data_IF_451801743062
#
_entry.id   IF_451801743062
#
_cell.length_a   1.000
_cell.length_b   1.000
_cell.length_c   1.000
_cell.angle_alpha   90.00
_cell.angle_beta   90.00
_cell.angle_gamma   90.00
#
_symmetry.space_group_name_H-M   'P 1'
#
loop_
_entity.id
_entity.type
_entity.pdbx_description
1 polymer ?
#
# COMPACT_ATOMS: atom_id res chain seq x y z
N UNK A 1 -4.25 -36.25 -15.92
CA UNK A 1 -4.15 -35.38 -15.52
C UNK A 1 -3.55 -34.04 -15.73
N UNK A 2 -4.62 -33.05 -16.21
CA UNK A 2 -3.68 -31.84 -16.89
C UNK A 2 -2.87 -31.14 -15.87
N UNK A 3 -1.46 -30.70 -15.91
CA UNK A 3 -0.65 -29.43 -15.14
C UNK A 3 -0.24 -28.77 -15.70
N UNK A 4 0.11 -27.85 -15.08
CA UNK A 4 -0.17 -26.25 -15.62
C UNK A 4 1.75 -25.64 -15.21
N UNK A 5 1.98 -25.17 -16.18
CA UNK A 5 3.41 -24.90 -15.60
C UNK A 5 3.65 -23.27 -15.83
N UNK A 6 3.42 -22.43 -14.61
CA UNK A 6 4.33 -20.95 -15.06
C UNK A 6 5.55 -20.68 -15.04
N UNK A 7 5.28 -19.61 -15.89
CA UNK A 7 6.66 -18.81 -15.75
C UNK A 7 6.75 -17.40 -15.70
N UNK A 8 7.52 -17.20 -14.76
CA UNK A 8 7.55 -15.45 -14.26
C UNK A 8 8.61 -14.85 -14.60
N UNK A 9 8.58 -13.44 -15.32
CA UNK A 9 8.98 -12.33 -15.55
C UNK A 9 10.54 -12.71 -14.37
N UNK A 10 11.82 -12.11 -14.91
CA UNK A 10 13.12 -12.15 -13.59
C UNK A 10 12.90 -11.36 -12.46
N UNK A 11 12.16 -10.32 -12.70
CA UNK A 11 12.19 -8.90 -11.50
C UNK A 11 11.05 -9.71 -10.51
N UNK A 12 9.92 -9.85 -11.13
CA UNK A 12 8.47 -10.46 -10.10
C UNK A 12 9.28 -11.66 -9.49
N UNK A 13 10.23 -12.77 -10.33
CA UNK A 13 10.47 -13.96 -9.80
C UNK A 13 10.40 -13.82 -7.99
N UNK A 14 11.43 -13.21 -7.68
CA UNK A 14 11.61 -13.09 -5.98
C UNK A 14 10.27 -12.95 -5.22
N UNK A 15 9.78 -11.76 -5.70
CA UNK A 15 8.10 -11.48 -4.67
C UNK A 15 7.58 -12.69 -5.16
N UNK A 16 7.14 -13.42 -6.14
CA UNK A 16 6.19 -15.01 -6.69
C UNK A 16 6.62 -15.76 -6.27
N UNK A 17 8.28 -15.78 -5.98
CA UNK A 17 8.55 -17.09 -4.87
C UNK A 17 8.03 -18.16 -4.11
N UNK A 18 7.26 -17.72 -3.28
CA UNK A 18 6.55 -17.96 -2.33
C UNK A 18 4.98 -19.39 -2.92
N UNK A 19 4.82 -18.84 -3.71
CA UNK A 19 3.28 -19.54 -4.33
C UNK A 19 3.94 -19.45 -5.95
N UNK A 20 4.93 -19.09 -6.91
CA UNK A 20 5.23 -20.05 -8.06
C UNK A 20 6.75 -20.35 -7.76
N UNK A 21 7.01 -21.88 -8.19
CA UNK A 21 7.79 -22.26 -7.62
C UNK A 21 8.70 -22.54 -8.97
N UNK A 22 9.81 -22.32 -10.05
CA UNK A 22 10.53 -22.74 -11.12
C UNK A 22 10.36 -23.64 -11.30
N UNK A 23 9.81 -24.25 -12.71
CA UNK A 23 9.88 -25.65 -13.33
C UNK A 23 9.06 -26.26 -12.41
N UNK A 24 7.96 -26.17 -11.64
CA UNK A 24 6.92 -26.97 -10.95
C UNK A 24 6.02 -27.11 -11.81
N UNK A 25 5.46 -27.94 -11.75
CA UNK A 25 3.68 -28.07 -12.42
C UNK A 25 3.06 -28.68 -11.91
N UNK A 26 1.72 -27.22 -11.73
CA UNK A 26 0.59 -27.45 -10.85
C UNK A 26 -0.67 -28.14 -11.25
N UNK A 27 -1.21 -28.39 -10.24
CA UNK A 27 -2.77 -29.01 -10.88
C UNK A 27 -3.53 -28.10 -10.90
N UNK A 28 -4.24 -28.08 -11.98
CA UNK A 28 -5.16 -27.45 -12.31
C UNK A 28 -6.04 -26.67 -11.63
N UNK A 29 -6.55 -27.52 -10.70
CA UNK A 29 -7.56 -26.65 -9.52
C UNK A 29 -6.84 -25.74 -8.90
N UNK A 30 -5.40 -25.67 -8.45
CA UNK A 30 -4.86 -24.88 -7.85
C UNK A 30 -4.43 -23.73 -8.31
N UNK A 31 -4.71 -23.95 -9.59
CA UNK A 31 -4.01 -22.71 -10.66
C UNK A 31 -4.70 -21.46 -10.47
N UNK A 32 -6.06 -21.18 -10.18
CA UNK A 32 -6.66 -20.78 -9.64
C UNK A 32 -5.97 -19.53 -8.55
N UNK A 33 -6.33 -20.57 -7.77
CA UNK A 33 -5.66 -19.87 -6.43
C UNK A 33 -3.89 -19.07 -6.50
N UNK A 34 -3.42 -20.07 -7.30
CA UNK A 34 -1.85 -19.61 -7.30
C UNK A 34 -1.85 -18.10 -8.24
N UNK A 35 -2.96 -18.11 -9.06
CA UNK A 35 -2.76 -17.05 -10.33
C UNK A 35 -3.53 -15.57 -9.47
N UNK A 36 -4.67 -15.73 -8.35
CA UNK A 36 -5.50 -14.70 -7.90
C UNK A 36 -4.43 -14.28 -6.74
N UNK A 37 -3.58 -15.31 -6.39
CA UNK A 37 -2.62 -14.95 -5.45
C UNK A 37 -1.43 -13.98 -5.70
N UNK A 38 -0.83 -14.75 -7.08
CA UNK A 38 -0.08 -13.47 -7.72
C UNK A 38 -0.44 -12.30 -8.04
N UNK A 39 -1.85 -12.41 -8.55
CA UNK A 39 -2.51 -11.09 -9.29
C UNK A 39 -2.04 -10.27 -7.83
N UNK A 40 -2.51 -10.65 -6.95
CA UNK A 40 -2.63 -9.58 -5.34
C UNK A 40 -1.66 -9.10 -5.35
N UNK A 41 -0.45 -9.96 -5.00
CA UNK A 41 0.97 -9.56 -4.49
C UNK A 41 1.40 -8.68 -5.77
N UNK A 42 1.52 -8.70 -6.85
CA UNK A 42 1.89 -7.64 -7.70
C UNK A 42 1.16 -6.44 -7.73
N UNK A 43 -0.14 -6.43 -7.57
CA UNK A 43 -1.33 -5.21 -7.31
C UNK A 43 -0.64 -4.48 -5.96
N UNK A 44 -0.68 -4.99 -5.48
CA UNK A 44 0.26 -4.49 -3.81
C UNK A 44 1.30 -4.16 -3.86
N UNK A 45 2.34 -3.90 -4.47
CA UNK A 45 3.20 -3.65 -4.45
C UNK A 45 3.40 -2.47 -6.18
N UNK A 46 2.27 -2.37 -6.69
CA UNK A 46 2.31 -1.34 -7.87
C UNK A 46 2.90 -1.78 -9.10
N UNK A 47 3.48 -3.27 -9.42
CA UNK A 47 4.28 -4.20 -10.37
C UNK A 47 3.13 -4.48 -11.52
N UNK A 48 3.61 -4.42 -12.69
CA UNK A 48 2.98 -5.53 -13.61
C UNK A 48 3.80 -5.87 -14.48
N UNK A 49 3.67 -7.37 -14.67
CA UNK A 49 4.43 -8.22 -15.15
C UNK A 49 3.73 -9.24 -16.02
N UNK A 50 4.53 -9.44 -16.67
CA UNK A 50 3.18 -11.04 -17.65
C UNK A 50 3.90 -12.10 -16.77
N UNK A 51 2.99 -12.89 -17.25
CA UNK A 51 2.53 -14.41 -17.20
C UNK A 51 2.47 -15.30 -17.72
N UNK A 52 3.72 -16.38 -17.92
CA UNK A 52 3.80 -16.95 -18.73
C UNK A 52 3.34 -18.50 -18.79
N UNK A 53 1.89 -19.36 -19.47
CA UNK A 53 1.60 -20.57 -18.47
C UNK A 53 1.64 -21.35 -19.75
N UNK A 54 2.04 -22.60 -19.18
CA UNK A 54 1.92 -23.83 -20.00
C UNK A 54 0.98 -24.86 -19.54
N UNK A 55 -0.12 -25.27 -20.05
CA UNK A 55 -1.27 -26.54 -20.15
C UNK A 55 -0.53 -27.56 -20.73
N UNK A 56 -0.20 -28.69 -20.07
CA UNK A 56 0.26 -29.73 -20.57
C UNK A 56 -0.76 -31.02 -20.15
N UNK A 57 -1.13 -32.13 -21.22
CA UNK A 57 -1.64 -32.62 -21.06
C UNK A 57 -0.84 -34.35 -21.29
N UNK A 58 -0.32 -35.18 -19.67
CA UNK A 58 0.13 -36.61 -20.51
C UNK A 58 0.05 -37.45 -21.31
N UNK A 59 -1.11 -37.43 -21.75
CA UNK A 59 -2.29 -38.39 -22.99
C UNK A 59 -2.42 -37.55 -24.16
N UNK A 60 -2.28 -36.74 -24.16
CA UNK A 60 -2.57 -36.09 -25.66
C UNK A 60 -1.28 -34.86 -25.74
N UNK A 61 -0.55 -34.96 -27.23
CA UNK A 61 0.54 -33.75 -27.93
C UNK A 61 -0.40 -32.68 -27.65
N UNK A 62 -1.70 -32.57 -26.84
CA UNK A 62 -2.26 -30.90 -26.98
C UNK A 62 -1.44 -29.92 -26.06
N UNK A 63 -0.28 -29.40 -26.27
CA UNK A 63 0.27 -28.02 -25.56
C UNK A 63 -0.53 -26.61 -25.99
N UNK A 64 -1.20 -26.02 -24.87
CA UNK A 64 -1.50 -24.99 -24.63
C UNK A 64 -0.38 -23.81 -24.10
N UNK A 65 -0.23 -22.92 -24.98
CA UNK A 65 0.61 -21.89 -24.05
C UNK A 65 0.21 -20.56 -24.54
N UNK A 66 -0.24 -19.73 -23.38
CA UNK A 66 -0.33 -18.42 -23.29
C UNK A 66 0.76 -17.78 -22.54
N UNK A 67 0.37 -15.90 -22.48
CA UNK A 67 0.38 -15.40 -21.35
C UNK A 67 -0.71 -14.45 -20.72
N UNK A 68 -0.64 -13.70 -19.77
CA UNK A 68 -1.35 -13.11 -18.96
C UNK A 68 -0.24 -11.62 -18.26
N UNK A 69 -1.10 -10.60 -18.61
CA UNK A 69 -0.81 -9.23 -17.36
C UNK A 69 -0.91 -9.37 -16.43
N UNK A 70 0.13 -9.90 -15.33
CA UNK A 70 -0.31 -9.52 -13.78
C UNK A 70 -0.32 -7.86 -13.55
N UNK A 71 -0.66 -7.85 -12.09
CA UNK A 71 -0.69 -6.52 -11.37
C UNK A 71 -1.69 -5.26 -12.21
N UNK A 72 -2.66 -5.71 -13.05
CA UNK A 72 -3.80 -4.74 -13.21
C UNK A 72 -5.15 -4.80 -12.67
N UNK A 73 -5.28 -5.82 -11.66
CA UNK A 73 -6.77 -5.76 -11.39
C UNK A 73 -7.48 -6.45 -11.70
N UNK A 74 -7.08 -7.72 -12.95
CA UNK A 74 -7.91 -8.29 -13.24
C UNK A 74 -8.33 -9.65 -13.06
N UNK A 75 -9.45 -10.23 -12.85
CA UNK A 75 -9.58 -11.67 -12.74
C UNK A 75 -9.02 -12.79 -13.11
N UNK A 76 -8.29 -13.52 -12.26
CA UNK A 76 -7.64 -14.50 -12.93
C UNK A 76 -7.91 -15.96 -13.09
N UNK A 77 -8.43 -16.77 -13.93
CA UNK A 77 -9.54 -17.90 -13.77
C UNK A 77 -8.72 -18.57 -14.76
N UNK A 78 -8.05 -19.79 -14.62
CA UNK A 78 -7.58 -20.59 -15.71
C UNK A 78 -8.06 -20.70 -17.17
N UNK A 79 -9.52 -21.55 -16.72
CA UNK A 79 -10.68 -22.12 -17.74
C UNK A 79 -10.63 -20.37 -18.71
N UNK A 80 -11.17 -19.59 -17.65
CA UNK A 80 -11.51 -17.91 -18.79
C UNK A 80 -10.39 -17.21 -19.70
N UNK A 81 -9.44 -17.37 -19.04
CA UNK A 81 -7.79 -17.42 -19.82
C UNK A 81 -7.93 -18.53 -21.28
N UNK A 82 -7.78 -19.35 -20.60
CA UNK A 82 -7.84 -20.39 -21.67
C UNK A 82 -8.81 -19.85 -22.93
N UNK A 83 -10.16 -19.86 -22.13
CA UNK A 83 -11.22 -20.03 -23.48
C UNK A 83 -11.64 -17.95 -23.77
N UNK A 84 -10.82 -17.18 -23.68
CA UNK A 84 -10.71 -15.68 -24.16
C UNK A 84 -9.25 -16.38 -25.41
N UNK A 85 -8.58 -17.01 -25.22
CA UNK A 85 -7.26 -16.93 -25.71
C UNK A 85 -7.70 -17.67 -27.19
N UNK A 86 -8.41 -19.07 -26.73
CA UNK A 86 -9.13 -19.30 -28.13
C UNK A 86 -10.15 -18.94 -28.93
N UNK A 87 -10.60 -18.19 -28.65
CA UNK A 87 -11.65 -17.05 -29.30
C UNK A 87 -10.94 -15.57 -29.90
N UNK A 88 -9.98 -15.46 -29.15
CA UNK A 88 -9.13 -13.89 -29.61
C UNK A 88 -7.88 -14.20 -30.72
N UNK A 89 -7.13 -15.13 -30.23
CA UNK A 89 -5.84 -15.79 -30.73
C UNK A 89 -5.86 -16.72 -31.84
N UNK A 90 -7.12 -18.03 -31.53
CA UNK A 90 -6.78 -18.95 -32.53
C UNK A 90 -8.38 -18.84 -33.20
N UNK A 91 -8.73 -17.53 -33.63
CA UNK A 91 -10.04 -17.03 -34.50
C UNK A 91 -9.99 -18.39 -35.68
N UNK A 92 -9.41 -19.00 -36.49
CA UNK A 92 -9.44 -20.14 -37.26
C UNK A 92 -9.47 -21.20 -37.05
N UNK A 93 -9.27 -21.45 -35.87
CA UNK A 93 -9.21 -22.94 -35.39
C UNK A 93 -10.82 -23.28 -35.40
N UNK A 94 -11.34 -24.49 -36.04
CA UNK A 94 -12.91 -24.83 -35.97
C UNK A 94 -13.71 -24.91 -33.99
N UNK A 95 -14.34 -23.88 -34.42
CA UNK A 95 -15.67 -24.53 -33.18
C UNK A 95 -15.47 -25.81 -32.38
N UNK A 96 -15.36 -26.45 -33.01
CA UNK A 96 -15.41 -27.77 -32.13
C UNK A 96 -14.01 -28.70 -31.59
N UNK A 97 -12.76 -28.22 -32.07
CA UNK A 97 -11.72 -28.42 -31.26
C UNK A 97 -11.99 -27.17 -30.18
N UNK A 98 -11.96 -26.08 -30.34
CA UNK A 98 -11.87 -26.01 -29.28
C UNK A 98 -12.57 -25.84 -28.01
N UNK A 99 -14.02 -26.05 -28.37
CA UNK A 99 -15.18 -27.02 -27.19
C UNK A 99 -14.49 -28.16 -26.41
N UNK A 100 -13.92 -29.12 -27.44
CA UNK A 100 -13.41 -30.08 -26.80
C UNK A 100 -12.37 -29.75 -25.80
N UNK A 101 -11.21 -29.07 -26.58
CA UNK A 101 -9.94 -28.61 -25.20
C UNK A 101 -11.10 -27.43 -23.62
N UNK A 102 -12.07 -27.08 -24.26
CA UNK A 102 -12.56 -26.28 -22.91
C UNK A 102 -13.31 -27.30 -22.14
N UNK A 103 -13.73 -28.41 -22.66
CA UNK A 103 -14.56 -29.31 -22.02
C UNK A 103 -13.79 -30.29 -20.99
N UNK A 104 -12.30 -30.71 -21.92
CA UNK A 104 -11.34 -31.73 -21.40
C UNK A 104 -11.09 -30.81 -20.09
N UNK A 105 -11.00 -29.48 -20.12
CA UNK A 105 -10.26 -28.75 -19.11
C UNK A 105 -11.31 -28.39 -17.65
N UNK A 106 -12.13 -28.45 -18.21
CA UNK A 106 -13.73 -28.35 -17.53
C UNK A 106 -14.10 -29.55 -16.64
N UNK A 107 -13.81 -31.19 -17.00
CA UNK A 107 -13.64 -32.48 -16.61
C UNK A 107 -12.63 -32.40 -15.53
N UNK A 108 -11.24 -31.81 -15.94
CA UNK A 108 -10.47 -32.09 -15.17
C UNK A 108 -10.12 -31.50 -13.66
N UNK A 109 -11.33 -30.14 -13.94
CA UNK A 109 -11.16 -28.77 -12.77
C UNK A 109 -12.32 -29.93 -12.07
N UNK A 110 -13.42 -31.04 -12.17
CA UNK A 110 -14.04 -31.57 -11.38
C UNK A 110 -13.30 -33.06 -10.92
N UNK A 111 -12.67 -33.89 -11.38
CA UNK A 111 -11.91 -34.59 -11.28
C UNK A 111 -11.63 -34.77 -9.78
N UNK A 112 -12.48 -35.18 -8.82
CA UNK A 112 -11.55 -35.39 -7.20
C UNK A 112 -10.55 -35.76 -7.73
N UNK A 113 -9.54 -35.67 -6.77
CA UNK A 113 -8.10 -36.68 -6.31
C UNK A 113 -8.31 -38.49 -6.78
N UNK A 114 -8.35 -38.86 -7.33
CA UNK A 114 -8.47 -40.39 -6.99
C UNK A 114 -7.55 -40.91 -6.57
N UNK A 115 -7.92 -41.33 -5.15
CA UNK A 115 -6.70 -41.92 -4.14
C UNK A 115 -5.72 -42.56 -4.73
N UNK A 116 -4.54 -42.16 -4.56
CA UNK A 116 -3.31 -42.89 -6.06
C UNK A 116 -3.19 -44.09 -4.37
N UNK A 117 -3.63 -45.48 -4.29
CA UNK A 117 -3.31 -46.61 -3.25
C UNK A 117 -2.06 -46.31 -3.67
N UNK A 118 -1.34 -46.16 -2.56
CA UNK A 118 -0.07 -46.44 -2.09
C UNK A 118 -0.26 -48.12 -2.32
N UNK A 119 0.44 -48.59 -2.99
CA UNK A 119 0.86 -50.13 -2.52
C UNK A 119 2.08 -49.89 -2.24
N UNK A 120 2.27 -49.90 -1.14
CA UNK A 120 3.74 -50.32 -0.24
C UNK A 120 3.77 -51.42 -0.77
N UNK A 121 4.88 -52.07 -1.71
CA UNK A 121 5.74 -53.36 -1.65
C UNK A 121 7.12 -52.93 -1.10
N UNK A 122 6.86 -53.44 0.49
CA UNK A 122 8.00 -53.76 0.92
C UNK A 122 8.75 -55.23 0.51
N UNK A 123 9.80 -54.59 -0.07
CA UNK A 123 11.43 -55.54 0.23
C UNK A 123 12.24 -55.46 0.92
N UNK A 124 12.40 -56.25 1.85
CA UNK A 124 13.78 -56.27 2.76
C UNK A 124 14.84 -56.47 2.08
N UNK A 125 15.97 -55.60 2.43
CA UNK A 125 17.47 -56.08 2.00
C UNK A 125 18.25 -57.27 2.30
N UNK A 126 19.33 -57.79 1.85
CA UNK A 126 20.57 -57.27 2.34
C UNK A 126 21.91 -56.49 1.71
N UNK A 127 22.62 -56.22 2.71
CA UNK A 127 23.82 -55.40 2.65
C UNK A 127 25.02 -56.50 2.54
N UNK A 128 26.39 -56.29 1.60
CA UNK A 128 27.23 -56.51 1.69
C UNK A 128 28.50 -56.26 0.94
N UNK A 129 29.58 -55.53 0.60
CA UNK A 129 30.87 -54.96 0.90
C UNK A 129 31.57 -55.16 -0.19
N UNK A 130 31.82 -53.62 -0.55
CA UNK A 130 33.10 -53.47 -1.75
C UNK A 130 34.23 -53.83 -1.21
N UNK A 131 35.37 -53.98 -1.86
CA UNK A 131 36.30 -52.77 -2.23
C UNK A 131 37.04 -53.16 -3.45
N UNK A 132 38.76 -52.50 -3.46
CA UNK A 132 38.58 -51.70 -4.50
C UNK A 132 39.92 -51.76 -6.08
N UNK A 133 39.86 -51.17 -7.04
CA UNK A 133 40.94 -51.27 -7.67
C UNK A 133 41.60 -49.81 -7.62
N UNK A 134 42.59 -49.33 -7.68
CA UNK A 134 43.62 -48.33 -8.04
C UNK A 134 43.37 -47.59 -9.57
N UNK A 135 44.33 -46.56 -9.58
CA UNK A 135 45.30 -45.90 -10.00
C UNK A 135 46.16 -46.26 -11.85
N UNK A 136 46.32 -44.53 -12.46
CA UNK A 136 47.13 -44.24 -12.72
C UNK A 136 46.62 -43.27 -13.65
N UNK A 137 46.84 -42.54 -14.51
CA UNK A 137 48.70 -41.26 -13.88
C UNK A 137 48.57 -40.48 -15.14
N UNK A 138 48.57 -39.08 -14.90
CA UNK A 138 49.06 -37.65 -14.61
C UNK A 138 49.28 -37.45 -16.98
N UNK A 139 49.22 -36.65 -17.43
CA UNK A 139 50.30 -35.68 -17.90
C UNK A 139 49.90 -33.91 -17.57
N UNK A 140 50.22 -33.09 -16.82
CA UNK A 140 50.53 -31.25 -17.49
C UNK A 140 52.17 -31.71 -17.51
N UNK A 141 52.74 -30.38 -18.28
CA UNK A 141 52.37 -28.76 -17.99
C UNK A 141 52.26 -28.18 -19.20
N UNK A 142 52.28 -27.21 -19.44
CA UNK A 142 53.13 -25.75 -19.33
C UNK A 142 52.55 -24.49 -19.27
N UNK A 143 52.80 -23.35 -18.64
CA UNK A 143 52.41 -22.12 -18.54
C UNK A 143 53.03 -21.41 -20.05
N UNK A 144 52.20 -20.06 -20.47
CA UNK A 144 52.46 -18.95 -20.79
C UNK A 144 51.97 -17.90 -20.29
N UNK A 145 52.62 -16.88 -19.81
CA UNK A 145 52.30 -15.49 -19.08
C UNK A 145 53.04 -14.26 -19.78
N UNK A 146 51.85 -13.51 -20.66
CA UNK A 146 52.55 -12.05 -20.33
C UNK A 146 51.55 -11.11 -21.02
N UNK A 147 50.91 -10.06 -19.75
CA UNK A 147 51.58 -9.09 -19.51
C UNK A 147 51.47 -8.09 -21.01
N UNK A 148 50.52 -7.00 -20.87
CA UNK A 148 50.66 -5.52 -20.24
C UNK A 148 50.27 -4.53 -21.65
N UNK A 149 49.72 -3.20 -21.63
CA UNK A 149 48.74 -2.62 -21.50
C UNK A 149 48.31 -1.41 -21.78
N UNK A 150 47.46 -0.92 -21.61
CA UNK A 150 47.02 0.75 -21.79
C UNK A 150 46.91 1.69 -22.53
N UNK A 151 45.12 1.92 -22.58
CA UNK A 151 44.70 3.55 -22.86
C UNK A 151 43.36 3.71 -22.49
N UNK A 152 43.03 4.18 -20.68
CA UNK A 152 42.90 5.60 -20.66
C UNK A 152 41.99 6.41 -21.47
N UNK A 153 40.53 6.65 -20.88
CA UNK A 153 40.51 8.00 -20.75
C UNK A 153 38.83 8.15 -19.73
N UNK A 154 39.54 8.93 -18.61
CA UNK A 154 38.10 9.70 -17.77
C UNK A 154 37.01 9.53 -17.44
N UNK A 155 36.20 9.60 -16.14
CA UNK A 155 35.69 10.44 -16.05
C UNK A 155 35.45 11.08 -14.85
N UNK A 156 35.22 12.62 -15.37
CA UNK A 156 34.79 13.88 -14.82
C UNK A 156 34.35 14.26 -13.65
N UNK A 157 35.58 15.20 -13.04
CA UNK A 157 35.44 15.15 -10.95
C UNK A 157 34.29 16.16 -11.27
N UNK A 158 33.26 16.06 -9.99
CA UNK A 158 32.82 17.73 -9.74
C UNK A 158 32.90 17.44 -8.09
N UNK A 159 34.02 17.68 -7.15
CA UNK A 159 33.77 18.39 -5.55
C UNK A 159 34.32 19.77 -5.59
N UNK A 160 33.50 20.29 -4.83
CA UNK A 160 34.37 20.74 -4.09
C UNK A 160 33.64 22.35 -4.41
N UNK A 161 32.93 23.15 -3.77
CA UNK A 161 33.12 24.73 -3.44
C UNK A 161 32.98 24.84 -1.68
N UNK A 162 32.79 24.31 -0.29
CA UNK A 162 33.01 25.26 0.48
C UNK A 162 32.83 26.15 0.91
N UNK A 163 32.15 27.49 1.12
CA UNK A 163 32.00 28.77 0.93
C UNK A 163 32.67 28.83 2.73
N UNK A 164 33.41 29.20 3.41
CA UNK A 164 33.54 29.90 4.57
C UNK A 164 32.86 31.22 4.73
N UNK A 165 31.81 31.59 5.79
CA UNK A 165 31.27 33.01 5.92
C UNK A 165 31.97 32.95 7.04
N UNK A 166 33.16 33.62 7.65
CA UNK A 166 33.80 33.92 8.67
C UNK A 166 34.46 35.92 8.66
N UNK A 167 34.08 36.28 9.47
CA UNK A 167 34.71 37.91 9.78
C UNK A 167 33.86 39.10 9.23
N UNK A 168 32.69 40.02 9.54
CA UNK A 168 32.81 40.78 9.43
C UNK A 168 32.01 41.38 10.69
N UNK A 169 33.13 41.48 11.84
CA UNK A 169 33.12 42.70 12.84
C UNK A 169 34.68 43.06 12.38
N UNK A 170 34.57 44.40 12.08
CA UNK A 170 35.75 45.53 12.15
C UNK A 170 35.00 46.87 12.25
N UNK A 171 35.13 47.39 12.95
CA UNK A 171 35.10 49.17 13.42
C UNK A 171 33.70 49.67 14.09
N UNK A 172 33.59 49.62 15.72
CA UNK A 172 33.41 50.51 16.38
C UNK A 172 34.64 50.86 16.86
N UNK A 173 35.69 51.60 16.84
CA UNK A 173 36.62 52.12 17.36
C UNK A 173 37.13 53.36 17.45
N UNK A 174 36.15 54.44 17.56
CA UNK A 174 36.20 56.17 17.64
C UNK A 174 35.53 56.47 18.14
N UNK A 175 34.56 56.10 19.64
CA UNK A 175 33.75 56.96 20.19
C UNK A 175 33.93 57.71 21.49
N UNK A 176 35.33 56.69 22.09
CA UNK A 176 35.38 57.65 23.15
C UNK A 176 37.01 58.03 23.41
N UNK A 177 37.18 59.20 23.07
CA UNK A 177 38.00 60.31 23.76
C UNK A 177 37.68 61.41 25.02
N UNK A 178 36.89 61.06 25.59
CA UNK A 178 36.17 61.74 26.61
C UNK A 178 37.47 62.11 27.95
N UNK A 179 37.85 63.55 28.69
CA UNK A 179 38.52 63.68 29.49
C UNK A 179 38.20 62.95 30.65
N UNK A 180 38.93 63.08 31.78
CA UNK A 180 39.14 62.24 32.78
C UNK A 180 38.26 63.02 33.84
N UNK A 181 38.10 64.52 33.85
CA UNK A 181 37.30 65.33 34.04
C UNK A 181 35.56 65.01 33.69
N UNK A 182 35.51 64.54 32.47
CA UNK A 182 34.10 64.38 32.01
C UNK A 182 33.50 63.43 32.49
N UNK A 183 34.03 62.35 33.00
CA UNK A 183 34.00 60.79 33.33
C UNK A 183 32.88 61.17 34.88
N UNK A 184 33.42 62.05 35.51
CA UNK A 184 32.96 62.26 37.00
C UNK A 184 31.41 62.98 36.62
N UNK A 185 31.63 63.84 36.33
CA UNK A 185 29.94 64.56 35.89
C UNK A 185 29.27 63.73 35.39
N UNK A 186 29.57 62.47 34.29
CA UNK A 186 28.66 61.75 33.74
C UNK A 186 28.26 60.79 35.10
N UNK A 187 29.01 60.38 35.65
CA UNK A 187 29.09 59.20 36.85
C UNK A 187 27.67 59.75 37.63
N UNK A 188 28.12 60.85 38.43
CA UNK A 188 27.77 61.62 39.03
C UNK A 188 26.05 61.95 38.42
N UNK A 189 26.05 62.37 37.58
CA UNK A 189 24.63 62.50 36.79
C UNK A 189 23.68 61.12 37.05
N UNK A 190 24.44 59.68 36.00
CA UNK A 190 24.14 58.69 35.89
C UNK A 190 23.31 58.12 37.19
N UNK A 191 24.25 58.40 38.61
CA UNK A 191 24.15 58.34 39.69
C UNK A 191 22.81 59.10 40.41
N UNK A 192 22.49 60.20 40.59
CA UNK A 192 21.21 60.55 40.22
C UNK A 192 19.96 60.05 39.56
N UNK A 193 20.40 59.63 38.53
CA UNK A 193 19.26 59.46 37.89
C UNK A 193 18.75 58.14 37.98
N UNK A 194 19.76 56.97 38.88
CA UNK A 194 19.78 56.01 39.40
C UNK A 194 19.08 55.99 40.55
N UNK A 195 19.36 57.13 41.48
CA UNK A 195 18.59 56.94 42.67
C UNK A 195 17.19 57.22 42.44
N UNK A 196 16.47 58.12 41.57
CA UNK A 196 15.30 58.49 41.07
C UNK A 196 14.65 57.53 40.72
N UNK A 197 15.76 56.62 39.58
CA UNK A 197 14.31 55.24 39.15
C UNK A 197 14.49 54.23 40.26
N UNK A 198 15.53 54.27 41.43
CA UNK A 198 14.97 53.43 41.99
C UNK A 198 14.06 53.83 43.26
N UNK A 199 13.98 55.53 43.21
CA UNK A 199 12.51 55.84 44.28
C UNK A 199 10.71 55.36 43.62
N UNK A 200 11.30 55.46 42.30
CA UNK A 200 10.17 55.55 41.92
C UNK A 200 9.60 54.33 41.83
N UNK A 201 10.39 53.29 41.42
CA UNK A 201 10.38 51.81 42.02
C UNK A 201 9.93 51.45 43.03
N UNK A 202 10.13 51.71 44.46
CA UNK A 202 10.12 51.13 45.49
C UNK A 202 8.93 51.96 46.19
N UNK A 203 8.84 53.49 45.45
CA UNK A 203 7.43 54.33 46.16
C UNK A 203 6.19 54.21 45.36
N UNK A 204 6.22 53.51 44.10
CA UNK A 204 5.28 54.02 43.41
C UNK A 204 3.61 52.92 43.61
N UNK A 205 2.66 53.50 44.58
CA UNK A 205 1.84 52.42 44.86
C UNK A 205 0.73 51.93 43.57
N UNK A 206 1.38 51.56 42.71
CA UNK A 206 0.63 51.15 41.63
C UNK A 206 1.07 50.24 40.43
N UNK A 207 1.85 49.02 41.13
CA UNK A 207 2.18 47.96 40.25
C UNK A 207 1.15 46.91 40.68
N UNK A 208 0.20 46.80 40.25
CA UNK A 208 -0.53 45.88 39.90
C UNK A 208 0.65 44.87 39.55
N UNK A 209 1.29 43.66 39.80
CA UNK A 209 1.41 42.25 39.33
C UNK A 209 0.66 42.20 38.43
N UNK A 210 0.58 42.32 36.93
CA UNK A 210 0.03 41.96 35.90
C UNK A 210 0.96 40.31 35.97
N UNK A 211 0.44 39.63 36.80
CA UNK A 211 -0.06 38.35 36.34
C UNK A 211 0.08 37.84 35.18
N UNK A 212 1.44 37.46 34.63
CA UNK A 212 1.72 36.78 33.40
C UNK A 212 0.88 35.64 33.33
N UNK A 213 -0.43 35.77 32.71
CA UNK A 213 -1.60 34.65 32.96
C UNK A 213 -0.47 33.37 32.33
N UNK A 214 0.12 32.70 32.91
CA UNK A 214 0.70 31.32 32.85
C UNK A 214 -0.23 30.65 31.83
N UNK A 215 -0.03 30.25 30.60
CA UNK A 215 -1.01 29.81 29.95
C UNK A 215 -0.85 28.24 29.94
N UNK A 216 -2.52 27.33 30.58
CA UNK A 216 -2.50 26.04 31.35
C UNK A 216 -2.11 24.91 29.51
N UNK A 217 -1.04 24.11 30.76
CA UNK A 217 -0.29 23.26 29.26
C UNK A 217 -1.84 22.27 28.78
N UNK A 218 -0.97 22.25 27.46
CA UNK A 218 -2.26 21.26 26.32
C UNK A 218 -2.44 20.00 27.00
N UNK A 219 -1.41 19.38 27.35
CA UNK A 219 -1.65 18.22 28.06
C UNK A 219 -2.61 18.10 28.99
N UNK A 220 -2.70 19.44 30.14
CA UNK A 220 -3.54 18.99 31.21
C UNK A 220 -5.10 19.87 30.35
N UNK A 221 -5.27 20.29 29.58
CA UNK A 221 -5.99 20.47 29.00
C UNK A 221 -7.04 19.47 28.15
N UNK A 222 -6.44 18.94 27.16
CA UNK A 222 -6.92 17.57 26.93
C UNK A 222 -7.23 16.50 28.08
N UNK A 223 -6.75 16.41 28.73
CA UNK A 223 -6.62 15.24 29.77
C UNK A 223 -7.64 15.66 30.53
N UNK A 224 -8.19 16.94 30.78
CA UNK A 224 -9.68 17.87 31.41
C UNK A 224 -10.57 17.64 30.80
N UNK A 225 -10.38 17.43 29.14
CA UNK A 225 -11.33 17.56 28.23
C UNK A 225 -11.81 18.83 27.60
N UNK A 226 -11.04 19.74 28.15
CA UNK A 226 -11.39 21.30 28.20
C UNK A 226 -11.04 22.16 26.81
N UNK A 227 -11.69 21.43 25.81
CA UNK A 227 -11.63 21.68 24.51
C UNK A 227 -11.89 23.41 24.20
N UNK A 228 -12.69 23.74 24.91
CA UNK A 228 -13.10 25.23 24.75
C UNK A 228 -11.58 26.22 24.86
N UNK A 229 -10.74 25.89 26.15
CA UNK A 229 -9.83 26.37 26.30
C UNK A 229 -8.54 26.46 25.32
N UNK A 230 -8.77 24.93 24.49
CA UNK A 230 -7.42 24.14 23.72
C UNK A 230 -7.67 25.32 22.35
N UNK A 231 -8.99 25.56 22.00
CA UNK A 231 -9.35 26.35 20.88
C UNK A 231 -8.84 27.14 20.79
N UNK A 232 -8.82 28.18 22.39
CA UNK A 232 -8.33 29.46 22.35
C UNK A 232 -6.97 29.91 22.80
N UNK A 233 -6.23 28.84 23.10
CA UNK A 233 -5.28 29.18 24.31
C UNK A 233 -3.87 28.80 22.95
N UNK A 234 -4.36 27.82 22.05
CA UNK A 234 -3.60 26.21 21.34
C UNK A 234 -3.95 26.32 20.06
N UNK A 235 -4.70 27.42 19.29
CA UNK A 235 -5.20 27.30 17.70
C UNK A 235 -4.52 26.54 16.97
N UNK A 236 -3.17 26.96 16.99
CA UNK A 236 -2.28 26.00 16.05
C UNK A 236 -2.23 24.33 15.70
N UNK A 237 -2.55 24.19 17.14
CA UNK A 237 -2.33 23.01 17.47
C UNK A 237 -3.96 21.70 17.49
N UNK A 238 -4.96 22.50 16.95
CA UNK A 238 -6.35 22.39 16.72
C UNK A 238 -6.44 21.09 15.74
N UNK A 239 -5.90 21.28 14.53
CA UNK A 239 -5.28 20.48 13.66
C UNK A 239 -4.88 19.24 13.84
N UNK A 240 -3.71 19.07 14.61
CA UNK A 240 -2.96 17.71 15.07
C UNK A 240 -3.79 17.10 16.23
N UNK A 241 -4.71 18.20 17.17
CA UNK A 241 -5.51 17.36 17.95
C UNK A 241 -6.61 16.75 17.35
N UNK A 242 -7.30 17.07 15.83
CA UNK A 242 -8.44 16.44 15.41
C UNK A 242 -7.70 15.26 14.99
N UNK A 243 -6.65 15.23 13.92
CA UNK A 243 -6.01 13.84 13.61
C UNK A 243 -5.79 12.61 14.76
N UNK A 244 -5.23 13.22 15.68
CA UNK A 244 -5.03 12.22 17.11
C UNK A 244 -6.93 11.59 17.52
N UNK A 245 -7.45 12.37 17.31
CA UNK A 245 -9.05 11.58 17.57
C UNK A 245 -9.61 11.04 16.02
N UNK A 246 -8.88 11.35 14.94
CA UNK A 246 -9.60 10.26 13.58
C UNK A 246 -8.88 9.08 14.01
N UNK A 247 -7.21 9.12 14.39
CA UNK A 247 -6.30 8.04 14.39
C UNK A 247 -6.81 6.86 15.68
N UNK A 248 -7.56 7.67 16.78
CA UNK A 248 -7.93 6.96 17.93
C UNK A 248 -9.57 6.34 17.79
N UNK A 249 -10.05 6.81 16.63
CA UNK A 249 -11.72 6.72 16.17
C UNK A 249 -12.52 7.23 17.55
N UNK A 250 -12.54 8.25 17.93
CA UNK A 250 -12.94 8.81 19.18
C UNK A 250 -13.88 10.03 18.65
N UNK A 251 -14.84 9.85 18.16
CA UNK A 251 -16.40 10.77 17.94
C UNK A 251 -17.27 11.26 18.72
N UNK A 252 -16.45 11.03 20.13
CA UNK A 252 -17.32 11.55 20.71
C UNK A 252 -16.39 12.95 20.93
N UNK A 253 -14.78 13.12 21.00
CA UNK A 253 -14.03 13.65 21.16
C UNK A 253 -14.26 14.59 19.46
N UNK A 254 -14.53 14.29 18.85
CA UNK A 254 -14.76 14.75 17.39
C UNK A 254 -15.93 15.84 17.40
N UNK A 255 -17.05 15.35 18.04
CA UNK A 255 -18.49 15.72 18.06
C UNK A 255 -17.92 16.73 19.47
N UNK A 256 -17.18 16.78 20.47
CA UNK A 256 -16.76 18.08 21.36
C UNK A 256 -15.96 18.99 20.50
N UNK A 257 -14.87 18.55 19.67
CA UNK A 257 -14.45 19.68 18.83
C UNK A 257 -14.78 20.69 18.20
N UNK A 258 -16.32 20.11 17.45
CA UNK A 258 -17.32 20.56 16.43
C UNK A 258 -18.15 21.40 17.36
N UNK A 259 -18.70 21.01 18.03
CA UNK A 259 -19.59 22.21 19.07
C UNK A 259 -18.70 23.50 19.64
N UNK A 260 -17.72 23.17 19.79
CA UNK A 260 -16.75 24.47 20.33
C UNK A 260 -15.95 25.34 19.28
N UNK A 261 -15.95 24.55 17.84
CA UNK A 261 -15.09 25.54 16.77
C UNK A 261 -15.76 24.41 15.40
N UNK A 262 -16.90 24.66 14.92
CA UNK A 262 -17.80 23.89 14.03
C UNK A 262 -16.99 24.16 12.67
N UNK A 263 -16.74 23.21 11.96
CA UNK A 263 -15.99 22.78 10.52
C UNK A 263 -16.88 21.89 10.06
N UNK A 264 -16.53 21.91 8.55
CA UNK A 264 -16.78 21.03 7.80
C UNK A 264 -16.14 19.67 7.75
N UNK A 265 -14.89 20.08 8.01
CA UNK A 265 -13.97 19.04 7.73
C UNK A 265 -14.57 17.94 8.96
N UNK A 266 -14.85 18.73 10.27
CA UNK A 266 -14.77 17.75 11.58
C UNK A 266 -16.39 17.14 11.43
N UNK A 267 -17.65 17.90 10.59
CA UNK A 267 -18.66 17.07 10.22
C UNK A 267 -18.16 15.81 9.07
N UNK A 268 -17.47 16.09 8.35
CA UNK A 268 -17.02 15.06 7.46
C UNK A 268 -16.54 13.89 8.36
N UNK A 269 -15.61 14.01 9.36
CA UNK A 269 -14.92 12.94 10.36
C UNK A 269 -15.57 11.93 10.87
N UNK A 270 -17.04 13.08 11.46
CA UNK A 270 -17.91 12.16 12.22
C UNK A 270 -18.68 11.40 11.21
N UNK A 271 -19.34 12.18 10.15
CA UNK A 271 -20.02 11.36 9.13
C UNK A 271 -19.40 9.94 8.81
N UNK A 272 -17.98 9.79 8.79
CA UNK A 272 -17.27 8.77 7.89
C UNK A 272 -17.49 7.74 9.39
N UNK A 273 -17.07 8.29 10.50
CA UNK A 273 -17.30 7.03 11.50
C UNK A 273 -18.77 6.93 12.34
N UNK A 274 -19.61 7.58 11.63
CA UNK A 274 -21.00 6.65 11.80
C UNK A 274 -21.95 6.35 10.33
N UNK A 275 -20.86 6.41 9.53
CA UNK A 275 -20.81 5.62 8.21
C UNK A 275 -21.89 5.82 7.24
N UNK A 276 -21.99 7.32 7.44
CA UNK A 276 -22.65 8.69 6.62
C UNK A 276 -22.38 8.96 5.28
N UNK A 277 -22.02 7.45 4.77
CA UNK A 277 -21.00 7.72 3.46
C UNK A 277 -21.75 9.08 2.28
N UNK A 278 -22.97 8.76 2.45
CA UNK A 278 -23.92 9.91 1.43
C UNK A 278 -23.80 11.28 1.79
N UNK A 279 -23.62 11.76 3.20
CA UNK A 279 -23.29 13.34 4.22
C UNK A 279 -21.28 13.31 3.50
N UNK A 280 -20.85 12.70 3.75
CA UNK A 280 -19.28 12.83 2.94
C UNK A 280 -19.15 13.36 1.79
N UNK A 281 -19.67 12.29 0.65
CA UNK A 281 -19.59 12.68 -0.74
C UNK A 281 -20.54 14.32 -0.43
N UNK A 282 -21.40 14.50 0.03
CA UNK A 282 -22.10 15.82 -0.01
C UNK A 282 -21.45 16.86 -0.10
N UNK A 283 -20.95 16.71 1.48
CA UNK A 283 -19.59 17.91 2.11
C UNK A 283 -18.50 18.14 1.19
N UNK A 284 -17.97 17.15 0.58
CA UNK A 284 -16.93 16.95 -0.80
C UNK A 284 -17.29 18.14 -1.85
N UNK A 285 -18.53 17.62 -2.13
CA UNK A 285 -18.69 18.14 -3.48
C UNK A 285 -19.41 19.71 -3.66
N UNK A 286 -20.19 19.65 -2.50
CA UNK A 286 -20.29 21.55 -2.02
C UNK A 286 -19.19 22.27 -1.32
N UNK A 287 -18.00 21.53 -0.75
CA UNK A 287 -16.99 22.19 -0.51
C UNK A 287 -15.32 22.26 -1.03
N UNK A 288 -15.89 22.00 -2.04
CA UNK A 288 -14.29 21.56 -3.27
C UNK A 288 -13.32 22.17 -3.03
N UNK A 289 -13.22 23.23 -2.73
CA UNK A 289 -11.99 24.63 -1.88
C UNK A 289 -11.70 24.42 -0.46
N UNK A 290 -11.96 23.27 0.52
CA UNK A 290 -11.93 23.55 1.26
C UNK A 290 -10.23 22.64 1.36
N UNK A 291 -8.95 23.00 2.16
CA UNK A 291 -7.89 22.47 2.64
C UNK A 291 -8.30 21.16 2.82
N UNK A 292 -7.99 19.73 2.05
CA UNK A 292 -7.79 18.73 2.94
C UNK A 292 -6.74 17.85 2.79
N UNK A 293 -6.80 17.42 4.30
CA UNK A 293 -5.41 16.22 4.37
C UNK A 293 -5.70 15.11 3.88
N UNK A 294 -4.63 14.67 3.51
CA UNK A 294 -4.52 13.09 2.69
C UNK A 294 -5.59 11.90 3.39
N UNK A 295 -5.65 11.81 5.14
CA UNK A 295 -6.81 11.07 4.91
C UNK A 295 -8.28 11.46 5.08
N UNK A 296 -8.74 12.93 4.63
CA UNK A 296 -10.49 13.31 4.37
C UNK A 296 -9.97 12.79 2.96
N UNK A 297 -9.52 13.49 1.90
CA UNK A 297 -9.43 12.15 0.47
C UNK A 297 -9.43 11.09 0.74
N UNK A 298 -8.75 9.89 1.53
CA UNK A 298 -9.46 8.79 1.63
C UNK A 298 -10.44 8.22 2.47
N UNK A 299 -11.20 8.90 3.46
CA UNK A 299 -12.20 8.76 4.07
C UNK A 299 -13.23 9.30 2.85
N UNK A 300 -13.46 10.21 1.83
CA UNK A 300 -13.96 10.75 0.57
C UNK A 300 -14.01 9.73 -0.86
N UNK A 301 -12.63 9.19 -0.82
CA UNK A 301 -12.78 8.06 -1.56
C UNK A 301 -13.17 7.02 -1.50
N UNK A 302 -13.43 6.22 0.11
CA UNK A 302 -13.67 5.47 0.56
C UNK A 302 -15.39 5.06 0.30
N UNK A 303 -15.93 6.88 0.42
CA UNK A 303 -17.24 6.92 0.97
C UNK A 303 -18.00 6.88 -1.12
N UNK A 304 -17.16 7.05 -1.62
CA UNK A 304 -17.53 7.12 -3.61
C UNK A 304 -17.66 5.82 -3.83
N UNK A 305 -16.71 4.45 -3.37
CA UNK A 305 -16.15 3.73 -3.42
C UNK A 305 -17.65 2.78 -2.98
N UNK A 306 -17.90 2.61 -1.45
CA UNK A 306 -19.38 2.42 -1.16
C UNK A 306 -20.54 3.27 -1.94
N UNK A 307 -20.27 3.42 -2.79
CA UNK A 307 -21.94 4.28 -3.37
C UNK A 307 -21.49 3.82 -4.91
N UNK A 308 -20.33 2.80 -5.34
CA UNK A 308 -19.83 2.21 -6.46
C UNK A 308 -19.35 3.32 -7.82
N UNK A 309 -18.54 4.13 -7.11
CA UNK A 309 -18.34 5.23 -7.77
C UNK A 309 -16.49 4.99 -7.74
N UNK A 310 -16.20 4.42 -8.41
CA UNK A 310 -14.86 3.59 -8.67
C UNK A 310 -13.68 4.73 -8.94
N UNK A 311 -14.29 5.21 -10.22
CA UNK A 311 -13.24 6.56 -10.93
C UNK A 311 -12.98 7.59 -10.24
N UNK A 312 -13.93 7.70 -9.33
CA UNK A 312 -13.77 8.96 -8.51
C UNK A 312 -12.85 8.39 -7.03
N UNK A 313 -12.90 7.55 -6.70
CA UNK A 313 -12.39 6.98 -5.63
C UNK A 313 -10.74 6.87 -6.48
N UNK A 314 -10.91 6.65 -7.53
CA UNK A 314 -8.85 5.92 -7.94
C UNK A 314 -8.63 7.64 -7.81
N UNK A 315 -8.91 8.61 -8.41
CA UNK A 315 -8.85 9.75 -8.23
C UNK A 315 -8.42 10.77 -7.00
N UNK A 316 -9.28 10.39 -5.82
CA UNK A 316 -8.71 10.43 -4.88
C UNK A 316 -7.75 9.82 -3.68
N UNK A 317 -7.84 8.52 -4.27
CA UNK A 317 -6.54 8.18 -3.90
C UNK A 317 -5.15 8.57 -4.12
N UNK A 318 -5.28 9.70 -5.75
CA UNK A 318 -3.78 9.99 -5.71
C UNK A 318 -3.60 11.25 -5.08
N UNK A 319 -4.67 11.99 -4.05
CA UNK A 319 -4.18 13.17 -3.08
C UNK A 319 -3.84 12.53 -1.57
N UNK A 320 -4.71 11.06 -1.49
CA UNK A 320 -4.63 10.71 -0.49
C UNK A 320 -2.88 9.70 -0.57
N UNK A 321 -2.68 9.50 -1.77
CA UNK A 321 -2.06 8.08 -1.20
C UNK A 321 -1.83 7.18 -0.36
N UNK A 322 -3.24 6.73 0.27
CA UNK A 322 -3.62 5.85 1.09
C UNK A 322 -3.29 4.52 0.52
N UNK A 323 -2.79 3.30 1.27
CA UNK A 323 -2.52 2.11 0.84
C UNK A 323 -3.61 1.40 1.13
N UNK A 324 -4.27 1.91 2.22
CA UNK A 324 -5.83 0.59 2.69
C UNK A 324 -6.75 1.10 1.37
N UNK A 325 -6.95 2.46 1.21
CA UNK A 325 -8.14 2.93 -0.17
C UNK A 325 -7.59 2.16 -1.24
N UNK A 326 -6.50 2.01 -1.53
CA UNK A 326 -5.80 1.49 -2.68
C UNK A 326 -6.35 0.05 -3.29
N UNK A 327 -6.30 -0.42 -1.45
CA UNK A 327 -6.62 -2.32 -1.46
C UNK A 327 -8.04 -2.02 -1.85
N UNK A 328 -9.24 -1.30 -1.21
CA UNK A 328 -10.27 -1.18 -1.58
C UNK A 328 -10.46 -1.09 -2.57
N UNK A 329 -10.07 0.14 -3.61
CA UNK A 329 -10.60 -0.29 -5.18
C UNK A 329 -9.92 -1.03 -5.77
N UNK A 330 -9.09 -2.12 -6.02
CA UNK A 330 -8.46 -2.93 -6.20
C UNK A 330 -9.75 -4.16 -5.78
N UNK A 331 -9.63 -4.77 -4.41
CA UNK A 331 -10.68 -5.04 -4.19
C UNK A 331 -12.10 -5.35 -5.10
N UNK A 332 -12.40 -4.32 -5.18
CA UNK A 332 -13.91 -4.11 -5.44
C UNK A 332 -13.83 -4.26 -7.17
N UNK A 333 -13.02 -3.59 -7.57
CA UNK A 333 -12.59 -4.15 -9.16
C UNK A 333 -12.77 -5.37 -9.37
N UNK A 334 -11.60 -6.22 -8.68
CA UNK A 334 -11.52 -7.50 -8.85
C UNK A 334 -12.78 -8.30 -8.50
N UNK A 335 -14.10 -7.80 -8.03
CA UNK A 335 -15.23 -8.55 -7.09
C UNK A 335 -16.03 -8.03 -8.51
N UNK A 336 -16.42 -6.89 -9.15
CA UNK A 336 -17.04 -6.31 -9.55
C UNK A 336 -16.60 -7.27 -11.04
N UNK A 337 -15.68 -7.68 -11.67
CA UNK A 337 -14.81 -8.08 -12.62
C UNK A 337 -15.50 -9.56 -12.72
N UNK A 338 -14.89 -9.92 -11.19
CA UNK A 338 -15.50 -11.69 -11.43
C UNK A 338 -16.83 -12.32 -11.56
N UNK A 339 -17.74 -10.92 -10.85
CA UNK A 339 -19.09 -11.15 -11.04
C UNK A 339 -19.61 -11.10 -12.48
N UNK A 340 -19.27 -10.21 -13.12
CA UNK A 340 -19.70 -9.98 -14.75
C UNK A 340 -19.04 -11.76 -15.65
N UNK A 341 -17.66 -11.44 -15.24
CA UNK A 341 -17.25 -12.91 -15.72
C UNK A 341 -17.75 -14.41 -15.70
N UNK A 342 -18.16 -14.68 -14.38
CA UNK A 342 -19.37 -15.65 -13.85
C UNK A 342 -20.96 -15.25 -14.91
N UNK A 343 -21.09 -14.44 -14.11
CA UNK A 343 -22.43 -14.47 -15.33
C UNK A 343 -22.73 -14.75 -16.99
N UNK A 344 -21.32 -14.25 -17.54
CA UNK A 344 -21.24 -15.03 -18.64
C UNK A 344 -20.76 -15.76 -19.24
N UNK A 345 -20.25 -16.92 -18.24
CA UNK A 345 -19.84 -18.18 -18.52
C UNK A 345 -21.16 -19.23 -18.09
N UNK A 346 -22.13 -18.74 -17.00
CA UNK A 346 -23.03 -19.43 -16.87
C UNK A 346 -23.96 -19.34 -17.75
N UNK A 347 -24.10 -18.03 -18.47
CA UNK A 347 -24.95 -18.01 -20.38
C UNK A 347 -24.82 -19.21 -20.81
N UNK A 348 -23.43 -19.79 -20.74
CA UNK A 348 -23.34 -21.30 -21.50
C UNK A 348 -23.96 -22.57 -21.31
N UNK A 349 -24.51 -23.13 -22.24
CA UNK A 349 -25.87 -24.01 -22.25
C UNK A 349 -24.55 -25.64 -22.34
N UNK A 350 -23.56 -25.60 -22.43
CA UNK A 350 -22.71 -26.72 -22.86
C UNK A 350 -21.86 -27.04 -21.18
N UNK A 351 -22.20 -26.15 -20.32
CA UNK A 351 -21.90 -26.03 -18.68
C UNK A 351 -22.54 -27.73 -18.08
N UNK A 352 -21.66 -28.18 -17.32
CA UNK A 352 -22.32 -29.51 -16.61
C UNK A 352 -22.85 -28.85 -15.28
N UNK A 353 -23.80 -29.34 -14.94
CA UNK A 353 -24.91 -29.36 -13.46
C UNK A 353 -23.78 -28.97 -12.40
N UNK A 354 -23.23 -29.90 -12.26
CA UNK A 354 -21.89 -29.29 -11.53
C UNK A 354 -21.57 -28.40 -11.16
N UNK A 355 -20.54 -27.86 -12.16
CA UNK A 355 -20.09 -26.89 -12.61
C UNK A 355 -20.89 -25.71 -12.73
N UNK A 356 -22.11 -25.71 -12.99
CA UNK A 356 -22.94 -24.69 -12.98
C UNK A 356 -23.35 -23.99 -11.44
N UNK A 357 -23.39 -24.99 -11.00
CA UNK A 357 -23.59 -25.32 -9.30
C UNK A 357 -22.82 -24.36 -8.60
N UNK A 358 -21.50 -24.89 -8.69
CA UNK A 358 -20.21 -24.44 -8.07
C UNK A 358 -19.68 -22.55 -8.51
N UNK A 359 -20.11 -22.18 -9.79
CA UNK A 359 -20.17 -20.87 -10.63
C UNK A 359 -21.67 -20.19 -9.78
N UNK A 360 -22.46 -20.60 -9.81
CA UNK A 360 -23.78 -20.11 -8.98
C UNK A 360 -23.39 -19.64 -7.81
N UNK A 361 -22.62 -20.32 -6.78
CA UNK A 361 -22.32 -20.44 -5.61
C UNK A 361 -21.32 -19.66 -5.67
N UNK A 362 -20.13 -19.64 -6.23
CA UNK A 362 -19.32 -18.47 -5.97
C UNK A 362 -19.87 -17.03 -6.63
N UNK A 363 -20.57 -16.55 -7.64
CA UNK A 363 -21.21 -15.94 -8.01
C UNK A 363 -21.72 -15.42 -6.70
N UNK A 364 -22.74 -15.76 -5.97
CA UNK A 364 -23.92 -15.66 -4.80
C UNK A 364 -22.51 -15.07 -3.96
N UNK A 365 -21.81 -15.48 -3.52
CA UNK A 365 -20.91 -15.00 -2.89
C UNK A 365 -19.92 -14.10 -3.13
N UNK A 366 -19.74 -13.33 -4.25
CA UNK A 366 -18.75 -12.18 -4.77
C UNK A 366 -20.11 -11.20 -4.50
N UNK A 367 -20.87 -11.70 -5.18
CA UNK A 367 -22.31 -10.61 -5.31
C UNK A 367 -22.76 -10.11 -3.71
N UNK A 368 -22.32 -10.98 -2.72
CA UNK A 368 -22.80 -10.73 -1.22
C UNK A 368 -21.46 -9.33 -0.88
N UNK A 369 -20.21 -10.13 -1.44
CA UNK A 369 -19.30 -8.96 -1.00
C UNK A 369 -18.99 -7.89 -1.90
N UNK A 370 -19.54 -7.40 -2.70
CA UNK A 370 -20.19 -6.63 -3.40
C UNK A 370 -21.32 -5.98 -2.49
N UNK A 371 -22.31 -6.44 -2.13
CA UNK A 371 -23.53 -5.51 -1.08
C UNK A 371 -22.53 -4.88 0.28
N UNK A 372 -21.50 -5.88 0.79
CA UNK A 372 -20.84 -5.28 2.07
C UNK A 372 -20.19 -4.01 1.52
N UNK A 373 -19.36 -3.65 0.89
CA UNK A 373 -19.10 -2.44 -0.18
C UNK A 373 -20.20 -1.42 -0.15
N UNK A 374 -21.09 -1.82 -0.49
CA UNK A 374 -22.13 -0.92 -0.60
C UNK A 374 -22.78 -0.63 0.94
N UNK A 375 -22.55 -1.30 1.81
CA UNK A 375 -22.98 -1.15 3.25
C UNK A 375 -21.92 -1.03 4.11
N UNK A 376 -20.86 -0.53 3.37
CA UNK A 376 -19.34 0.29 4.16
C UNK A 376 -19.38 -0.89 5.38
N UNK A 377 -19.15 -2.03 5.20
CA UNK A 377 -18.87 -3.52 6.31
C UNK A 377 -17.81 -4.36 5.49
N UNK A 378 -17.13 -3.90 4.43
CA UNK A 378 -15.66 -4.70 3.53
C UNK A 378 -14.56 -4.13 4.90
N UNK A 379 -13.58 -5.50 5.05
CA UNK A 379 -12.79 -5.87 5.64
C UNK A 379 -11.60 -6.22 4.74
N UNK A 380 -10.87 -5.48 4.11
CA UNK A 380 -9.14 -5.82 3.59
C UNK A 380 -8.24 -6.37 4.25
N UNK A 381 -8.17 -7.40 4.07
CA UNK A 381 -7.04 -8.59 5.36
C UNK A 381 -5.57 -7.42 4.41
N UNK A 382 -5.02 -6.73 4.92
CA UNK A 382 -3.82 -6.34 5.11
C UNK A 382 -2.78 -7.83 5.83
N UNK A 383 -1.94 -8.41 5.41
CA UNK A 383 -0.96 -9.15 5.97
C UNK A 383 -1.57 -9.63 7.14
N UNK A 384 -2.52 -10.90 6.59
CA UNK A 384 -3.70 -12.30 7.64
C UNK A 384 -3.69 -11.43 8.46
N UNK A 385 -3.83 -9.99 8.91
CA UNK A 385 -4.27 -9.40 10.34
C UNK A 385 -5.74 -8.56 9.83
N UNK A 386 -6.91 -9.18 10.91
CA UNK A 386 -8.08 -8.34 10.62
C UNK A 386 -8.12 -6.87 10.80
N UNK A 387 -8.21 -5.92 10.28
CA UNK A 387 -8.59 -4.57 11.04
C UNK A 387 -9.85 -4.29 10.79
N UNK A 388 -10.41 -4.35 11.75
CA UNK A 388 -12.06 -3.65 11.96
C UNK A 388 -11.88 -2.05 11.66
N UNK A 389 -12.60 -1.61 10.74
CA UNK A 389 -12.75 -0.20 10.81
C UNK A 389 -13.99 0.14 11.99
#
# INVERSE_FOLDING_TARGET
MFTIRFEVEKPVRKLLRSIIREGVDYELRVCNTILQEAEAILLQEGISSSLHYHIKEPTIPVSFRSSVMLGEGRPMNILLLVNQTLNTVFTEKPEEEKRYLIQLLEQAFLEEPSAVEEKEQEVETPILVSPPIEETIIVKPEKSVDQRPLTEIVPENNTGKRREFRKHVQRISSFFRFSKKSWIVLFCLLFLLSLISFFVLVFSPGSKTEAVKKEPSLESLLEQKNLAKVATYYPEEWENIRLDYINEADVIGLKGMNKEKPSDLLNLDIAYFEKEYNQIVQIYEENKDLEYASIDYAFVGFSYLVKGNVKQAEVLNLYADDPDLKAYIADYKLTESSISETKQVLKRKDLTKELRTELETKLNEAEKHLQNYHQGKVEVKQNGKKETL
#
